data_IF_361932127328
#
_entry.id   IF_361932127328
#
_cell.length_a   1.000
_cell.length_b   1.000
_cell.length_c   1.000
_cell.angle_alpha   90.00
_cell.angle_beta   90.00
_cell.angle_gamma   90.00
#
_symmetry.space_group_name_H-M   'P 1'
#
loop_
_entity.id
_entity.type
_entity.pdbx_description
1 polymer ?
#
# COMPACT_ATOMS: atom_id res chain seq x y z
N UNK A 1 3.65 74.08 6.94
CA UNK A 1 4.53 74.15 7.88
C UNK A 1 3.67 72.50 8.14
N UNK A 2 5.27 71.16 7.93
CA UNK A 2 5.06 70.07 8.57
C UNK A 2 3.49 69.05 8.76
N UNK A 3 3.24 68.31 8.06
CA UNK A 3 2.93 66.65 8.66
C UNK A 3 3.74 66.13 9.28
N UNK A 4 2.60 65.55 10.20
CA UNK A 4 2.65 64.11 10.39
C UNK A 4 1.39 63.36 10.82
N UNK A 5 0.87 62.39 10.29
CA UNK A 5 1.59 60.65 10.36
C UNK A 5 2.16 60.31 11.64
N UNK A 6 1.70 60.58 12.38
CA UNK A 6 1.82 59.41 13.52
C UNK A 6 0.72 59.46 14.34
N UNK A 7 0.43 58.21 15.17
CA UNK A 7 -0.06 57.53 15.95
C UNK A 7 -0.90 56.00 15.42
N UNK A 8 0.17 55.10 15.19
CA UNK A 8 0.12 53.74 14.59
C UNK A 8 0.44 53.40 16.49
N UNK A 9 -0.29 52.97 17.42
CA UNK A 9 0.24 52.52 18.62
C UNK A 9 -1.03 51.49 19.24
N UNK A 10 -1.28 50.47 19.55
CA UNK A 10 -2.11 49.82 19.47
C UNK A 10 -2.08 47.85 18.76
N UNK A 11 -1.31 47.50 18.87
CA UNK A 11 -0.61 46.20 19.04
C UNK A 11 -1.81 45.06 19.26
N UNK A 12 -1.61 44.38 17.63
CA UNK A 12 -1.50 43.05 17.77
C UNK A 12 -1.94 42.45 18.63
N UNK A 13 -2.92 41.16 18.86
CA UNK A 13 -2.95 40.74 19.80
C UNK A 13 -4.39 39.89 19.14
N UNK A 14 -4.35 38.77 18.32
CA UNK A 14 -5.29 38.21 17.57
C UNK A 14 -4.41 37.20 17.22
N UNK A 15 -3.84 37.58 16.30
CA UNK A 15 -2.95 36.66 15.54
C UNK A 15 -2.13 35.56 15.94
N UNK A 16 -1.34 36.48 17.36
CA UNK A 16 -0.63 35.42 18.30
C UNK A 16 -1.64 34.84 19.44
N UNK A 17 -2.60 35.16 18.99
CA UNK A 17 -3.68 34.33 20.17
C UNK A 17 -4.11 33.34 19.57
N UNK A 18 -4.33 32.89 18.11
CA UNK A 18 -4.84 32.22 17.28
C UNK A 18 -3.58 31.15 17.61
N UNK A 19 -2.37 31.36 17.19
CA UNK A 19 -1.34 30.92 16.81
C UNK A 19 -0.78 29.71 18.00
N UNK A 20 -0.96 30.26 19.65
CA UNK A 20 -0.90 29.74 20.47
C UNK A 20 -1.98 28.78 20.75
N UNK A 21 -3.27 29.13 20.77
CA UNK A 21 -4.34 27.68 20.42
C UNK A 21 -4.79 26.81 19.92
N UNK A 22 -3.80 27.77 18.43
CA UNK A 22 -4.11 26.20 17.44
C UNK A 22 -2.82 25.24 17.73
N UNK A 23 -1.99 25.42 18.69
CA UNK A 23 -0.72 24.71 18.37
C UNK A 23 -0.88 23.81 19.70
N UNK A 24 -1.35 23.62 20.53
CA UNK A 24 -1.38 22.81 22.09
C UNK A 24 -2.51 21.83 21.62
N UNK A 25 -3.75 22.15 21.27
CA UNK A 25 -4.80 20.88 21.11
C UNK A 25 -4.23 19.95 19.76
N UNK A 26 -3.56 20.73 18.24
CA UNK A 26 -3.94 20.18 17.55
C UNK A 26 -2.69 18.96 17.32
N UNK A 27 -1.51 19.04 18.09
CA UNK A 27 -0.11 18.28 18.21
C UNK A 27 -0.64 17.04 19.29
N UNK A 28 -1.81 16.90 20.24
CA UNK A 28 -2.10 15.75 21.26
C UNK A 28 -2.91 14.84 20.28
N UNK A 29 -3.78 14.66 19.18
CA UNK A 29 -4.13 13.94 18.95
C UNK A 29 -3.52 13.17 17.55
N UNK A 30 -2.14 13.87 17.25
CA UNK A 30 -1.57 12.85 16.40
C UNK A 30 -0.04 12.46 17.24
N UNK A 31 -0.76 11.68 17.97
CA UNK A 31 0.01 10.38 18.59
C UNK A 31 0.13 9.12 17.98
N UNK A 32 0.91 9.12 16.42
CA UNK A 32 1.02 7.92 15.40
C UNK A 32 0.75 6.82 16.30
N UNK A 33 0.03 5.74 16.04
CA UNK A 33 -0.07 4.69 16.94
C UNK A 33 1.20 3.77 15.88
N UNK A 34 2.21 3.57 16.07
CA UNK A 34 3.19 2.61 15.54
C UNK A 34 2.87 1.37 15.96
N UNK A 35 2.02 0.77 15.10
CA UNK A 35 2.25 -0.72 14.92
C UNK A 35 3.02 -1.47 14.43
N UNK A 36 4.40 -1.60 15.72
CA UNK A 36 5.54 -2.01 14.65
C UNK A 36 5.04 -3.27 14.35
N UNK A 37 4.83 -3.46 13.30
CA UNK A 37 4.79 -5.00 12.12
C UNK A 37 5.43 -6.14 12.98
N UNK A 38 5.15 -6.98 14.09
CA UNK A 38 5.86 -8.05 14.69
C UNK A 38 6.31 -9.38 13.21
N UNK A 39 6.96 -9.66 13.08
CA UNK A 39 7.37 -10.67 12.38
C UNK A 39 7.03 -11.53 12.63
N UNK A 40 6.02 -11.87 12.31
CA UNK A 40 5.59 -13.51 12.76
C UNK A 40 6.59 -14.79 12.45
N UNK A 41 6.18 -15.58 13.61
CA UNK A 41 7.44 -16.95 14.08
C UNK A 41 7.64 -17.66 12.47
N UNK A 42 8.78 -18.36 12.47
CA UNK A 42 8.58 -19.01 10.83
C UNK A 42 7.82 -20.35 11.45
N UNK A 43 7.04 -20.58 9.90
CA UNK A 43 6.22 -21.59 10.29
C UNK A 43 6.98 -22.73 10.02
N UNK A 44 7.26 -23.43 11.16
CA UNK A 44 7.87 -24.98 10.98
C UNK A 44 7.20 -26.61 10.30
N UNK A 45 5.56 -25.82 10.00
CA UNK A 45 4.72 -27.30 10.33
C UNK A 45 4.84 -27.49 8.69
N UNK A 46 5.14 -29.05 8.20
CA UNK A 46 6.03 -30.01 7.62
C UNK A 46 4.73 -29.74 6.15
N UNK A 47 5.57 -29.08 5.20
CA UNK A 47 4.31 -28.60 3.90
C UNK A 47 3.36 -30.05 2.86
N UNK A 48 2.62 -29.87 3.41
CA UNK A 48 1.97 -31.27 2.11
C UNK A 48 2.28 -30.95 0.78
N UNK A 49 2.23 -31.96 0.45
CA UNK A 49 2.75 -31.99 -1.46
C UNK A 49 1.84 -32.88 -2.02
N UNK A 50 1.19 -32.47 -3.28
CA UNK A 50 0.21 -32.57 -3.84
C UNK A 50 -0.19 -34.30 -4.12
N UNK A 51 -0.90 -34.47 -4.15
CA UNK A 51 -1.56 -36.18 -4.28
C UNK A 51 -1.15 -36.64 -6.01
N UNK A 52 -0.95 -35.99 -6.56
CA UNK A 52 -0.50 -36.53 -7.77
C UNK A 52 0.64 -36.97 -7.97
N UNK A 53 0.71 -37.83 -8.39
CA UNK A 53 2.21 -38.97 -8.51
C UNK A 53 3.26 -38.15 -9.34
N UNK A 54 4.34 -37.93 -8.51
CA UNK A 54 5.34 -37.20 -9.37
C UNK A 54 5.32 -35.82 -9.29
N UNK A 55 4.52 -35.37 -8.22
CA UNK A 55 3.86 -33.89 -8.16
C UNK A 55 4.69 -33.35 -6.47
N UNK A 56 5.49 -32.49 -6.68
CA UNK A 56 6.65 -31.76 -6.01
C UNK A 56 5.68 -30.88 -5.62
N UNK A 57 4.73 -30.21 -6.07
CA UNK A 57 4.21 -29.10 -5.49
C UNK A 57 3.42 -28.97 -4.30
N UNK A 58 3.21 -27.69 -3.14
CA UNK A 58 2.64 -27.53 -2.24
C UNK A 58 0.93 -27.98 -2.73
N UNK A 59 0.62 -28.28 -1.80
CA UNK A 59 -1.32 -28.11 -1.35
C UNK A 59 -1.55 -27.36 -1.53
N UNK A 60 -2.68 -26.71 -2.42
CA UNK A 60 -3.41 -25.65 -1.90
C UNK A 60 -4.96 -26.24 -1.35
N UNK A 61 -5.50 -26.53 -1.97
CA UNK A 61 -6.83 -27.30 -1.64
C UNK A 61 -7.31 -28.94 -2.03
N UNK A 62 -7.88 -29.15 -1.25
CA UNK A 62 -8.38 -30.69 -1.82
C UNK A 62 -7.92 -31.85 -2.23
N UNK A 63 -6.32 -31.38 -1.25
CA UNK A 63 -4.67 -32.66 -1.84
C UNK A 63 -4.41 -32.38 -3.19
N UNK A 64 -4.73 -31.17 -3.96
CA UNK A 64 -4.19 -30.92 -5.17
C UNK A 64 -3.55 -29.33 -4.86
N UNK A 65 -2.29 -29.02 -5.74
CA UNK A 65 -1.66 -27.84 -6.04
C UNK A 65 -2.81 -27.33 -7.03
N UNK A 66 -2.53 -26.05 -6.98
CA UNK A 66 -3.33 -25.03 -8.47
C UNK A 66 -3.35 -25.58 -9.91
N UNK A 67 -2.33 -26.20 -10.26
CA UNK A 67 -1.95 -27.29 -11.63
C UNK A 67 -2.80 -28.34 -11.46
N UNK A 68 -3.22 -28.77 -10.47
CA UNK A 68 -4.11 -30.17 -10.55
C UNK A 68 -5.55 -29.91 -9.75
N UNK A 69 -5.87 -28.80 -9.94
CA UNK A 69 -7.24 -28.65 -9.50
C UNK A 69 -7.29 -28.11 -7.68
N UNK A 70 -6.26 -27.93 -7.25
CA UNK A 70 -6.12 -26.78 -5.96
C UNK A 70 -6.46 -25.32 -6.34
N UNK A 71 -7.07 -24.94 -4.62
CA UNK A 71 -8.13 -23.68 -5.18
C UNK A 71 -9.11 -23.54 -5.85
N UNK A 72 -10.25 -22.31 -5.58
CA UNK A 72 -11.56 -22.57 -6.37
C UNK A 72 -11.45 -21.57 -7.29
N UNK A 73 -11.94 -22.46 -8.46
CA UNK A 73 -12.05 -21.56 -10.35
C UNK A 73 -13.06 -20.41 -10.04
N UNK A 74 -12.91 -19.44 -11.03
CA UNK A 74 -13.94 -18.76 -11.75
C UNK A 74 -15.40 -19.57 -11.67
N UNK A 75 -16.47 -19.14 -11.46
CA UNK A 75 -17.65 -19.29 -12.08
C UNK A 75 -18.20 -19.17 -13.20
N UNK A 76 -17.55 -18.34 -13.60
CA UNK A 76 -17.92 -17.99 -15.13
C UNK A 76 -18.15 -19.29 -16.14
N UNK A 77 -18.56 -19.54 -16.87
CA UNK A 77 -18.08 -20.41 -18.16
C UNK A 77 -16.70 -19.99 -18.88
N UNK A 78 -16.15 -21.46 -18.94
CA UNK A 78 -14.40 -21.61 -19.66
C UNK A 78 -13.94 -20.54 -19.01
N UNK A 79 -13.75 -20.64 -17.51
CA UNK A 79 -12.85 -19.87 -17.42
C UNK A 79 -12.18 -20.35 -16.22
N UNK A 80 -10.88 -20.67 -17.10
CA UNK A 80 -9.64 -21.21 -15.93
C UNK A 80 -9.43 -20.64 -14.85
N UNK A 81 -9.17 -19.20 -14.63
CA UNK A 81 -8.49 -18.87 -13.51
C UNK A 81 -9.22 -19.23 -12.55
N UNK A 82 -8.09 -18.60 -11.42
CA UNK A 82 -8.41 -18.48 -9.74
C UNK A 82 -9.41 -17.76 -9.64
N UNK A 83 -10.38 -18.09 -8.86
CA UNK A 83 -11.40 -17.47 -8.30
C UNK A 83 -10.53 -16.88 -7.09
N UNK A 84 -10.65 -15.03 -6.74
CA UNK A 84 -10.28 -14.87 -5.82
C UNK A 84 -11.45 -13.52 -4.74
N UNK A 85 -12.42 -13.07 -5.39
CA UNK A 85 -13.59 -13.34 -4.00
C UNK A 85 -14.58 -12.99 -4.97
N UNK A 86 -15.76 -13.49 -4.40
CA UNK A 86 -17.22 -13.47 -4.94
C UNK A 86 -17.54 -15.06 -5.93
N UNK A 87 -16.23 -15.83 -6.00
CA UNK A 87 -16.42 -17.09 -6.19
C UNK A 87 -15.63 -16.87 -8.17
N UNK A 88 -15.79 -15.38 -8.29
CA UNK A 88 -14.77 -14.55 -9.58
C UNK A 88 -13.72 -14.61 -9.70
N UNK A 89 -13.10 -14.74 -11.19
CA UNK A 89 -11.97 -14.32 -11.40
C UNK A 89 -11.64 -12.92 -11.35
N UNK A 90 -10.23 -12.07 -11.38
CA UNK A 90 -9.89 -10.83 -11.44
C UNK A 90 -10.50 -9.99 -12.65
N UNK A 91 -10.71 -11.06 -13.71
CA UNK A 91 -11.50 -9.87 -14.88
C UNK A 91 -12.99 -10.00 -15.07
N UNK A 92 -13.37 -10.96 -14.38
CA UNK A 92 -14.93 -11.38 -14.18
C UNK A 92 -15.68 -10.71 -12.77
N UNK A 93 -14.71 -9.79 -12.36
CA UNK A 93 -15.18 -8.88 -10.81
C UNK A 93 -14.58 -9.28 -9.73
N UNK A 94 -13.80 -10.25 -9.48
CA UNK A 94 -13.47 -10.83 -7.78
C UNK A 94 -12.15 -9.57 -7.77
N UNK A 95 -12.05 -8.65 -8.47
CA UNK A 95 -11.61 -7.42 -7.80
C UNK A 95 -12.11 -5.97 -7.51
N UNK A 96 -11.92 -5.32 -6.27
CA UNK A 96 -12.11 -4.18 -6.08
C UNK A 96 -11.76 -2.78 -7.10
N UNK A 97 -12.47 -2.34 -7.42
CA UNK A 97 -12.28 -0.94 -8.28
C UNK A 97 -11.22 0.36 -7.34
N UNK A 98 -10.56 1.19 -7.79
CA UNK A 98 -10.06 1.53 -7.01
C UNK A 98 -11.24 3.38 -6.67
N UNK A 99 -11.38 3.81 -5.34
CA UNK A 99 -11.79 4.48 -4.76
C UNK A 99 -12.23 6.12 -5.51
N UNK A 100 -10.76 6.08 -5.93
CA UNK A 100 -9.70 7.56 -6.86
C UNK A 100 -11.09 7.73 -7.52
N UNK A 101 -11.54 9.28 -7.83
CA UNK A 101 -12.78 9.94 -8.51
C UNK A 101 -12.19 9.38 -10.01
N UNK A 102 -13.39 8.74 -10.92
CA UNK A 102 -12.48 7.96 -12.57
C UNK A 102 -11.63 7.14 -12.41
N UNK A 103 -11.16 6.48 -11.90
CA UNK A 103 -10.23 5.68 -11.89
C UNK A 103 -10.75 4.19 -12.18
N UNK A 104 -10.82 3.56 -13.39
CA UNK A 104 -11.05 2.18 -13.71
C UNK A 104 -9.98 1.53 -13.15
N UNK A 105 -8.59 1.62 -12.87
CA UNK A 105 -8.07 0.52 -11.93
C UNK A 105 -8.07 0.05 -11.15
N UNK A 106 -7.73 -1.57 -10.80
CA UNK A 106 -7.80 -2.57 -9.55
C UNK A 106 -7.24 -2.14 -8.39
N UNK A 107 -7.89 -1.76 -7.14
CA UNK A 107 -7.28 -1.26 -6.37
C UNK A 107 -6.42 -3.03 -5.82
N UNK A 108 -5.26 -2.21 -5.19
CA UNK A 108 -4.56 -2.97 -4.54
C UNK A 108 -4.77 -3.00 -2.38
N UNK A 109 -4.20 -2.23 -2.33
CA UNK A 109 -5.05 -1.87 -0.86
C UNK A 109 -5.63 -0.80 -0.44
N UNK A 110 -6.33 -0.89 0.58
CA UNK A 110 -7.12 0.58 0.96
C UNK A 110 -7.98 0.93 0.14
N UNK A 111 -8.50 -0.10 -0.72
CA UNK A 111 -9.33 1.07 -1.86
C UNK A 111 -8.73 1.48 -3.14
N UNK A 112 -7.39 1.79 -3.51
CA UNK A 112 -6.84 2.37 -4.06
C UNK A 112 -5.84 1.69 -4.71
N UNK A 113 -5.81 2.17 -6.43
CA UNK A 113 -4.69 1.22 -7.01
C UNK A 113 -3.38 1.87 -6.45
N UNK A 114 -2.44 1.29 -7.28
CA UNK A 114 -0.49 1.61 -7.54
C UNK A 114 -0.78 3.16 -7.90
N UNK A 115 -1.70 3.76 -8.81
CA UNK A 115 -1.14 5.32 -8.89
C UNK A 115 -1.50 6.11 -7.52
N UNK A 116 -2.79 5.49 -6.96
CA UNK A 116 -3.56 6.66 -5.89
C UNK A 116 -3.34 5.69 -4.75
N UNK A 117 -1.94 5.47 -4.06
CA UNK A 117 -1.47 4.88 -2.71
C UNK A 117 -2.06 3.59 -2.23
N UNK A 118 -2.19 2.41 -3.39
CA UNK A 118 -2.67 1.31 -2.82
C UNK A 118 -1.35 0.60 -2.43
N UNK A 119 0.07 0.94 -2.83
CA UNK A 119 1.17 0.39 -2.71
C UNK A 119 1.61 1.11 -0.86
N UNK A 120 2.98 0.85 -0.52
CA UNK A 120 3.41 0.72 0.54
C UNK A 120 4.28 2.07 0.46
N UNK A 121 4.03 2.93 1.37
CA UNK A 121 4.66 4.28 1.15
C UNK A 121 6.12 3.90 0.93
N UNK A 122 7.38 4.51 0.55
CA UNK A 122 8.53 4.78 0.91
C UNK A 122 9.24 5.09 2.24
N UNK A 123 10.31 4.70 2.48
CA UNK A 123 10.42 4.19 3.93
C UNK A 123 11.18 5.64 4.30
N UNK A 124 11.89 6.71 3.24
CA UNK A 124 12.26 7.87 3.74
C UNK A 124 11.75 8.84 3.98
N UNK A 125 11.73 9.27 5.13
CA UNK A 125 10.86 10.66 5.26
C UNK A 125 10.49 11.44 4.56
N UNK A 126 9.77 12.14 4.78
CA UNK A 126 8.75 13.12 3.96
C UNK A 126 9.06 12.79 2.32
N UNK A 127 8.86 11.31 1.88
CA UNK A 127 8.83 10.79 0.68
C UNK A 127 6.93 10.35 0.33
N UNK A 128 6.09 10.88 -0.34
CA UNK A 128 4.82 10.41 -0.66
C UNK A 128 5.17 9.61 -1.68
N UNK A 129 6.04 8.72 -2.27
CA UNK A 129 6.21 7.88 -3.22
C UNK A 129 5.60 6.59 -2.92
N UNK A 130 5.67 5.62 -3.85
CA UNK A 130 5.18 4.19 -3.32
C UNK A 130 6.70 4.04 -3.58
N UNK A 131 7.04 2.59 -2.62
CA UNK A 131 7.90 2.03 -2.37
C UNK A 131 7.97 0.37 -3.40
N UNK A 132 8.87 0.86 -4.16
CA UNK A 132 8.88 -0.24 -5.58
C UNK A 132 9.85 -1.88 -4.74
N UNK A 133 10.88 -1.80 -3.99
CA UNK A 133 11.80 -2.86 -3.93
C UNK A 133 12.01 -2.53 -2.31
N UNK A 134 12.67 -3.10 -1.20
CA UNK A 134 13.41 -2.51 0.05
C UNK A 134 12.81 -1.66 1.06
N UNK A 135 11.42 -1.18 1.10
CA UNK A 135 11.21 0.02 1.20
C UNK A 135 11.19 1.09 0.97
N UNK A 136 11.72 0.90 -0.05
CA UNK A 136 12.16 2.55 -0.94
C UNK A 136 11.68 2.66 -2.39
N UNK A 137 11.66 4.36 -2.86
CA UNK A 137 11.09 4.03 -4.07
C UNK A 137 12.01 4.45 -4.77
N UNK A 138 11.82 4.97 -6.50
CA UNK A 138 12.36 4.52 -7.83
C UNK A 138 13.71 5.42 -7.06
N UNK A 139 13.13 7.18 -6.35
CA UNK A 139 15.00 7.70 -6.38
C UNK A 139 15.41 7.29 -5.03
N UNK A 140 14.84 6.91 -4.39
CA UNK A 140 15.65 6.00 -2.62
C UNK A 140 15.86 4.75 -2.64
N UNK A 141 16.47 4.33 -3.94
CA UNK A 141 16.79 3.34 -4.00
C UNK A 141 16.09 1.86 -4.22
N UNK A 142 14.73 2.16 -4.42
CA UNK A 142 13.59 1.03 -4.88
C UNK A 142 13.80 0.58 -6.18
N UNK A 143 14.37 1.32 -6.71
CA UNK A 143 14.15 0.87 -8.54
C UNK A 143 15.39 -0.08 -8.54
N UNK A 144 15.56 -1.06 -9.78
CA UNK A 144 16.89 -1.71 -10.08
C UNK A 144 17.97 -1.37 -10.36
N UNK A 145 18.97 -1.17 -9.00
CA UNK A 145 20.25 -0.88 -9.62
C UNK A 145 20.99 -2.19 -9.84
N UNK A 146 20.11 -2.67 -11.13
CA UNK A 146 21.12 -3.38 -12.07
C UNK A 146 22.42 -2.38 -12.71
N UNK A 147 23.29 -3.22 -11.67
CA UNK A 147 24.55 -2.32 -12.10
C UNK A 147 24.43 -3.72 -13.05
N UNK A 148 24.13 -3.38 -14.16
CA UNK A 148 24.83 -3.91 -15.68
C UNK A 148 26.18 -4.21 -16.04
N UNK A 149 26.86 -4.85 -15.13
CA UNK A 149 28.09 -5.47 -15.29
C UNK A 149 28.76 -5.87 -16.83
N UNK A 150 28.75 -5.28 -17.67
CA UNK A 150 29.21 -4.96 -19.28
C UNK A 150 30.47 -5.83 -18.68
N UNK A 151 30.51 -7.33 -19.22
CA UNK A 151 31.33 -8.13 -18.86
C UNK A 151 32.05 -7.87 -20.33
N UNK A 152 33.64 -7.33 -20.02
CA UNK A 152 34.43 -7.21 -21.23
C UNK A 152 35.00 -8.34 -21.67
#
# INVERSE_FOLDING_TARGET
MTTPLDALSGDMEIVELLSTVFSEEYTRGVAASAHAAATPPPDTRPRKVCQTDGCHRTIVSKGSCIRHGGGKRCQVDKCDIGAKSNGVCWKHGGSRTCKWSDCTNHSKARGLCWTHGGGKPCATPDCNRTSLQGGHCWAHGGGTSTTRSVAI
#
